data_IF_694542921135
#
_entry.id   IF_694542921135
#
_cell.length_a   1.000
_cell.length_b   1.000
_cell.length_c   1.000
_cell.angle_alpha   90.00
_cell.angle_beta   90.00
_cell.angle_gamma   90.00
#
_symmetry.space_group_name_H-M   'P 1'
#
loop_
_entity.id
_entity.type
_entity.pdbx_description
1 polymer ?
#
# COMPACT_ATOMS: atom_id res chain seq x y z
N UNK A 1 3.82 -0.17 19.32
CA UNK A 1 2.81 -1.54 19.06
C UNK A 1 3.57 -1.97 20.65
N UNK A 2 4.79 -2.36 20.76
CA UNK A 2 4.89 -2.84 22.17
C UNK A 2 4.49 -2.60 23.09
N UNK A 3 4.39 -1.07 23.88
CA UNK A 3 3.90 -0.47 24.71
C UNK A 3 2.17 -1.07 24.76
N UNK A 4 1.69 -0.94 23.55
CA UNK A 4 0.07 -1.05 23.98
C UNK A 4 0.05 -2.68 23.98
N UNK A 5 0.86 -3.43 23.09
CA UNK A 5 0.71 -4.88 23.63
C UNK A 5 0.71 -5.18 24.82
N UNK A 6 2.22 -4.81 25.63
CA UNK A 6 2.17 -4.96 26.98
C UNK A 6 1.34 -4.36 28.16
N UNK A 7 0.84 -3.14 28.09
CA UNK A 7 -0.54 -2.58 28.86
C UNK A 7 -1.60 -3.45 27.94
N UNK A 8 -2.34 -4.40 27.04
CA UNK A 8 -2.98 -5.25 26.78
C UNK A 8 -2.82 -6.51 27.72
N UNK A 9 -1.45 -7.23 27.39
CA UNK A 9 -1.49 -8.13 28.51
C UNK A 9 -1.70 -7.89 30.01
N UNK A 10 -0.88 -6.85 30.49
CA UNK A 10 -1.23 -7.24 31.90
C UNK A 10 -2.79 -6.59 32.22
N UNK A 11 -3.33 -5.93 31.29
CA UNK A 11 -4.74 -5.86 31.54
C UNK A 11 -5.80 -6.78 31.26
N UNK A 12 -5.23 -7.95 30.29
CA UNK A 12 -6.17 -9.23 29.80
C UNK A 12 -6.34 -10.10 30.75
N UNK A 13 -5.67 -9.70 31.91
CA UNK A 13 -6.29 -11.01 32.98
C UNK A 13 -7.69 -9.95 33.76
N UNK A 14 -7.89 -9.08 33.83
CA UNK A 14 -9.06 -8.42 34.69
C UNK A 14 -10.15 -7.68 33.52
N UNK A 15 -10.13 -7.84 32.29
CA UNK A 15 -10.52 -6.70 31.70
C UNK A 15 -11.99 -6.40 31.57
N UNK A 16 -12.47 -5.11 32.09
CA UNK A 16 -13.49 -4.71 31.77
C UNK A 16 -13.62 -3.67 30.94
N UNK A 17 -14.90 -3.39 30.58
CA UNK A 17 -15.55 -2.84 29.18
C UNK A 17 -15.19 -1.57 29.37
N UNK A 18 -14.70 -0.94 30.26
CA UNK A 18 -14.30 0.30 30.62
C UNK A 18 -12.63 0.38 30.36
N UNK A 19 -11.96 -0.30 30.26
CA UNK A 19 -10.42 -1.11 30.76
C UNK A 19 -10.63 -1.29 28.90
N UNK A 20 -11.38 -1.93 28.71
CA UNK A 20 -11.00 -2.17 27.17
C UNK A 20 -11.14 -0.74 26.14
N UNK A 21 -12.20 0.14 26.15
CA UNK A 21 -12.39 1.10 25.83
C UNK A 21 -10.94 2.24 25.78
N UNK A 22 -10.60 2.12 27.40
CA UNK A 22 -9.35 2.81 27.47
C UNK A 22 -8.20 2.85 26.78
N UNK A 23 -7.68 1.43 26.85
CA UNK A 23 -6.85 0.25 25.65
C UNK A 23 -7.08 1.18 24.10
N UNK A 24 -8.34 0.95 23.80
CA UNK A 24 -8.66 1.01 22.48
C UNK A 24 -8.11 2.82 22.07
N UNK A 25 -8.62 3.61 22.96
CA UNK A 25 -8.47 5.35 22.98
C UNK A 25 -6.82 5.52 22.99
N UNK A 26 -6.23 4.67 23.79
CA UNK A 26 -4.65 4.79 24.07
C UNK A 26 -3.94 4.01 22.63
N UNK A 27 -4.07 3.30 22.32
CA UNK A 27 -4.03 2.72 21.47
C UNK A 27 -4.17 3.46 20.03
N UNK A 28 -5.76 4.20 20.02
CA UNK A 28 -5.47 5.48 18.52
C UNK A 28 -4.91 6.54 18.91
N UNK A 29 -4.90 6.73 19.90
CA UNK A 29 -4.31 8.33 20.34
C UNK A 29 -2.12 7.99 20.16
N UNK A 30 -1.75 7.07 20.58
CA UNK A 30 -0.21 6.56 20.15
C UNK A 30 0.56 7.38 18.97
N UNK A 31 1.16 7.90 19.35
CA UNK A 31 2.29 9.05 17.99
C UNK A 31 2.62 7.69 17.08
N UNK A 32 2.77 8.37 16.23
CA UNK A 32 3.95 7.11 15.16
C UNK A 32 3.39 5.89 15.19
N UNK A 33 2.30 5.71 15.73
CA UNK A 33 1.59 4.30 15.56
C UNK A 33 0.55 4.06 14.58
N UNK A 34 0.86 3.37 13.51
CA UNK A 34 0.08 3.39 12.27
C UNK A 34 -0.59 2.05 11.87
N UNK A 35 0.09 0.88 12.30
CA UNK A 35 -0.66 -0.41 12.53
C UNK A 35 -1.78 -0.62 13.85
N UNK A 36 -2.37 -1.51 13.51
CA UNK A 36 -3.08 -2.01 15.03
C UNK A 36 -3.99 -3.03 14.67
N UNK A 37 -3.71 -3.91 13.46
CA UNK A 37 -3.73 -5.19 13.03
C UNK A 37 -3.80 -6.15 14.19
N UNK A 38 -2.49 -6.29 14.63
CA UNK A 38 -2.32 -7.45 15.64
C UNK A 38 -3.52 -7.05 16.69
N UNK A 39 -3.31 -5.53 17.41
CA UNK A 39 -4.65 -5.41 18.58
C UNK A 39 -5.86 -5.35 18.09
N UNK A 40 -6.11 -5.22 17.12
CA UNK A 40 -7.22 -5.33 16.75
C UNK A 40 -7.72 -6.91 16.68
N UNK A 41 -7.18 -7.74 16.25
CA UNK A 41 -7.14 -9.34 16.18
C UNK A 41 -7.29 -9.92 18.24
N UNK A 42 -6.27 -9.13 18.67
CA UNK A 42 -6.52 -9.91 20.05
C UNK A 42 -7.81 -9.29 21.51
N UNK A 43 -7.98 -7.88 20.77
CA UNK A 43 -8.98 -7.48 21.38
C UNK A 43 -10.69 -8.00 21.09
N UNK A 44 -10.56 -8.30 19.47
CA UNK A 44 -12.06 -8.74 18.96
C UNK A 44 -12.03 -10.26 19.21
N UNK A 45 -11.37 -10.96 19.70
CA UNK A 45 -11.11 -12.26 20.29
C UNK A 45 -11.61 -12.54 21.78
N UNK A 46 -11.21 -11.00 22.32
CA UNK A 46 -11.41 -10.82 24.33
C UNK A 46 -12.69 -10.58 24.32
N UNK A 47 -13.32 -9.89 23.10
CA UNK A 47 -14.82 -9.38 23.03
C UNK A 47 -15.77 -10.82 22.64
N UNK A 48 -15.20 -11.83 21.80
CA UNK A 48 -16.15 -12.33 21.80
C UNK A 48 -16.15 -13.43 22.47
N UNK A 49 -15.31 -13.43 23.43
CA UNK A 49 -15.06 -14.55 24.20
C UNK A 49 -15.60 -14.25 25.48
N UNK A 50 -15.83 -13.02 26.13
CA UNK A 50 -15.93 -12.38 27.55
C UNK A 50 -17.72 -11.50 26.99
N UNK A 51 -19.50 -12.33 27.55
CA UNK A 51 -20.18 -11.69 27.00
C UNK A 51 -20.48 -9.94 27.92
N UNK A 52 -19.55 -10.15 28.43
CA UNK A 52 -19.64 -9.14 29.79
C UNK A 52 -18.45 -7.62 28.99
N UNK A 53 -18.10 -7.99 28.02
CA UNK A 53 -17.44 -7.04 27.07
C UNK A 53 -18.20 -6.86 25.89
N UNK A 54 -19.04 -7.33 25.66
CA UNK A 54 -20.21 -6.97 24.59
C UNK A 54 -20.99 -5.38 24.95
N UNK A 55 -20.32 -4.46 25.65
CA UNK A 55 -21.45 -3.44 25.85
C UNK A 55 -20.87 -2.76 24.59
N UNK A 56 -22.34 -1.43 24.05
CA UNK A 56 -22.26 -1.08 23.16
C UNK A 56 -21.55 0.02 22.84
N UNK A 57 -20.76 0.55 24.16
CA UNK A 57 -19.72 1.86 24.02
C UNK A 57 -18.77 0.67 23.10
N UNK A 58 -18.11 -0.61 23.54
CA UNK A 58 -16.80 -1.31 23.65
C UNK A 58 -17.30 -1.84 21.94
N UNK A 59 -18.35 -1.98 21.50
CA UNK A 59 -18.44 -2.69 20.11
C UNK A 59 -18.64 -1.29 19.32
N UNK A 60 -18.73 0.32 19.78
CA UNK A 60 -18.37 1.36 19.26
C UNK A 60 -17.31 1.89 18.45
N UNK A 61 -16.54 1.72 19.75
CA UNK A 61 -14.68 1.87 19.90
C UNK A 61 -14.06 0.65 19.06
N UNK A 62 -14.62 -0.40 19.20
CA UNK A 62 -14.13 -1.58 17.77
C UNK A 62 -14.70 -1.41 16.91
N UNK A 63 -15.61 -0.89 16.27
CA UNK A 63 -15.93 -0.25 15.12
C UNK A 63 -15.00 0.80 14.26
N UNK A 64 -14.89 2.08 15.77
CA UNK A 64 -13.67 2.52 15.00
C UNK A 64 -12.32 2.04 15.20
N UNK A 65 -12.03 1.30 15.83
CA UNK A 65 -10.74 0.28 15.56
C UNK A 65 -10.33 0.04 14.32
N UNK A 66 -11.56 -1.02 13.58
CA UNK A 66 -11.83 -1.41 12.85
C UNK A 66 -11.54 -0.52 10.69
N UNK A 67 -12.54 0.85 11.53
CA UNK A 67 -11.62 1.75 10.31
C UNK A 67 -10.16 2.32 10.59
N UNK A 68 -9.46 2.55 11.84
CA UNK A 68 -8.37 2.82 12.17
C UNK A 68 -7.41 1.62 10.88
N UNK A 69 -7.61 0.43 11.41
CA UNK A 69 -6.78 -0.57 10.63
C UNK A 69 -7.13 -0.55 8.89
N UNK A 70 -8.18 -0.67 8.47
CA UNK A 70 -8.37 -0.90 7.08
C UNK A 70 -9.26 -0.26 6.40
N UNK A 71 -10.15 1.25 7.05
CA UNK A 71 -11.05 1.68 6.54
C UNK A 71 -10.15 3.24 6.25
N UNK A 72 -10.78 4.11 5.55
CA UNK A 72 -10.35 5.53 5.49
C UNK A 72 -11.29 6.42 6.40
N UNK A 73 -10.96 7.83 5.83
CA UNK A 73 -11.95 9.08 6.55
C UNK A 73 -12.97 9.24 6.13
N UNK A 74 -13.81 8.91 4.78
CA UNK A 74 -14.79 8.30 4.28
C UNK A 74 -15.50 7.47 5.14
N UNK A 75 -15.27 6.57 5.46
CA UNK A 75 -16.14 5.47 6.25
C UNK A 75 -16.25 5.89 7.63
N UNK A 76 -15.36 6.52 8.07
CA UNK A 76 -15.69 6.88 9.21
C UNK A 76 -17.17 8.33 9.32
N UNK A 77 -16.58 8.85 8.26
CA UNK A 77 -17.94 9.88 7.96
C UNK A 77 -19.59 9.13 8.26
N UNK A 78 -19.89 8.02 7.12
CA UNK A 78 -20.54 7.15 6.87
C UNK A 78 -21.24 6.58 8.67
N UNK A 79 -20.14 6.05 9.05
CA UNK A 79 -20.54 5.25 10.32
C UNK A 79 -20.61 6.30 11.33
N UNK A 80 -19.90 7.28 11.32
CA UNK A 80 -20.37 8.33 12.24
C UNK A 80 -21.93 8.91 11.92
N UNK A 81 -22.03 9.58 10.52
CA UNK A 81 -23.51 9.44 10.31
C UNK A 81 -24.81 8.23 10.97
N UNK A 82 -24.40 7.51 10.69
CA UNK A 82 -25.52 5.98 11.16
C UNK A 82 -25.49 5.98 12.90
N UNK A 83 -24.61 7.17 13.66
CA UNK A 83 -24.56 6.90 15.07
C UNK A 83 -23.61 5.93 15.58
N UNK A 84 -23.40 5.33 14.70
CA UNK A 84 -22.24 3.73 15.28
C UNK A 84 -20.79 3.52 15.83
N UNK A 85 -20.38 4.58 15.86
CA UNK A 85 -18.92 4.96 16.15
C UNK A 85 -19.16 6.35 16.90
N UNK A 86 -17.74 6.37 18.12
CA UNK A 86 -17.83 7.81 18.98
C UNK A 86 -16.84 9.29 17.97
N UNK A 87 -17.40 10.49 18.69
CA UNK A 87 -16.82 11.18 17.91
C UNK A 87 -15.16 11.34 18.32
N UNK A 88 -14.37 11.78 17.12
CA UNK A 88 -13.15 11.64 17.50
C UNK A 88 -12.53 13.11 17.90
N UNK A 89 -11.41 13.11 18.50
CA UNK A 89 -10.87 14.12 19.05
C UNK A 89 -10.14 14.47 17.55
N UNK A 90 -9.43 16.16 17.92
CA UNK A 90 -8.51 16.56 16.78
C UNK A 90 -7.52 15.67 16.12
N UNK A 91 -6.55 15.02 17.63
CA UNK A 91 -5.53 14.35 17.12
C UNK A 91 -6.10 12.81 16.39
N UNK A 92 -6.83 12.21 16.65
CA UNK A 92 -7.52 11.10 16.45
C UNK A 92 -7.81 11.51 14.94
N UNK A 93 -8.57 12.79 14.58
CA UNK A 93 -8.81 12.77 12.97
C UNK A 93 -8.00 13.13 12.35
N UNK A 94 -6.50 13.92 12.68
CA UNK A 94 -5.53 14.32 11.99
C UNK A 94 -4.83 12.98 11.45
N UNK A 95 -4.72 12.21 12.85
CA UNK A 95 -4.14 10.75 12.35
C UNK A 95 -5.18 9.73 11.52
N UNK A 96 -6.44 9.47 11.40
CA UNK A 96 -7.16 9.02 10.44
C UNK A 96 -6.91 9.66 9.15
N UNK A 97 -6.56 10.60 8.96
CA UNK A 97 -6.75 11.70 7.55
C UNK A 97 -5.19 11.00 7.01
N UNK A 98 -4.18 11.19 7.90
CA UNK A 98 -2.42 10.65 7.74
C UNK A 98 -3.15 9.16 7.30
N UNK A 99 -4.28 8.22 8.09
CA UNK A 99 -3.88 6.48 7.59
C UNK A 99 -4.59 6.91 6.11
N UNK A 100 -5.37 7.66 5.83
CA UNK A 100 -6.19 7.96 4.48
C UNK A 100 -5.15 7.88 3.50
N UNK A 101 -4.42 9.21 3.82
CA UNK A 101 -3.34 9.22 2.99
C UNK A 101 -2.57 8.18 2.48
N UNK A 102 -1.97 7.68 3.41
CA UNK A 102 -1.53 6.83 3.48
C UNK A 102 -1.37 5.62 2.34
N UNK A 103 -3.13 5.39 2.98
CA UNK A 103 -3.80 3.88 2.01
C UNK A 103 -3.90 5.14 0.52
N UNK A 104 -4.18 6.10 0.23
CA UNK A 104 -3.88 6.84 -1.54
C UNK A 104 -2.96 6.71 -1.64
N UNK A 105 -1.76 7.27 -1.67
CA UNK A 105 0.24 6.84 -1.65
C UNK A 105 0.13 5.54 -1.58
N UNK A 106 -0.65 4.62 -0.93
CA UNK A 106 -0.11 3.73 -1.68
C UNK A 106 -0.57 2.83 -2.80
N UNK A 107 -1.50 3.42 -3.57
CA UNK A 107 -2.03 3.06 -4.36
C UNK A 107 -1.52 3.77 -6.20
N UNK A 108 -1.29 4.94 -5.89
CA UNK A 108 -0.93 6.11 -6.82
C UNK A 108 0.30 7.16 -6.35
N UNK A 109 1.69 6.80 -7.30
CA UNK A 109 2.50 7.69 -7.04
C UNK A 109 2.35 8.99 -7.39
N UNK A 110 1.93 9.77 -8.11
CA UNK A 110 1.25 10.99 -8.41
C UNK A 110 0.00 11.37 -7.63
N UNK A 111 -0.03 12.17 -6.63
CA UNK A 111 -1.32 12.55 -6.14
C UNK A 111 -1.75 14.28 -6.39
N UNK A 112 -2.62 14.18 -7.05
CA UNK A 112 -2.94 15.44 -7.28
C UNK A 112 -3.34 16.70 -5.78
N UNK A 113 -3.59 17.70 -5.51
CA UNK A 113 -4.15 18.16 -4.17
C UNK A 113 -5.57 18.36 -4.48
N UNK A 114 -5.87 18.10 -5.04
CA UNK A 114 -7.50 18.32 -5.30
C UNK A 114 -7.82 17.16 -5.23
N UNK A 115 -7.22 15.73 -5.46
CA UNK A 115 -7.96 14.64 -4.99
C UNK A 115 -7.62 14.35 -3.36
N UNK A 116 -6.17 15.01 -3.29
CA UNK A 116 -6.40 14.23 -1.79
C UNK A 116 -6.44 15.54 -0.55
N UNK A 117 -7.42 16.66 -0.89
CA UNK A 117 -8.58 17.57 -0.47
C UNK A 117 -9.60 17.02 -0.68
N UNK A 118 -9.94 16.34 -1.55
CA UNK A 118 -11.59 15.73 -1.63
C UNK A 118 -11.93 14.81 -1.09
N UNK A 119 -10.70 13.49 -0.32
CA UNK A 119 -10.42 12.48 0.14
C UNK A 119 -10.24 12.86 1.80
N UNK A 120 -9.49 13.58 2.00
CA UNK A 120 -9.30 13.90 3.52
C UNK A 120 -10.44 15.33 4.07
N UNK A 121 -11.38 15.68 2.93
CA UNK A 121 -11.64 16.52 3.63
C UNK A 121 -10.85 17.87 4.30
N UNK A 122 -9.68 18.10 3.72
CA UNK A 122 -9.16 19.30 4.28
C UNK A 122 -8.79 20.55 3.25
N UNK A 123 -9.04 22.10 3.81
CA UNK A 123 -8.59 23.11 3.26
C UNK A 123 -7.41 22.79 2.57
N UNK A 124 -7.30 23.61 1.41
CA UNK A 124 -6.07 23.51 0.12
C UNK A 124 -5.31 24.66 1.01
N UNK A 125 -5.55 25.29 1.91
CA UNK A 125 -4.65 25.86 2.80
C UNK A 125 -4.06 25.44 4.00
N UNK A 126 -4.62 24.78 4.16
CA UNK A 126 -3.57 23.63 5.21
C UNK A 126 -3.51 22.12 4.91
N UNK A 127 -3.28 22.08 3.32
CA UNK A 127 -2.79 20.99 3.28
C UNK A 127 -1.36 20.69 2.90
N UNK A 128 -0.89 22.04 2.67
CA UNK A 128 0.90 21.84 2.15
C UNK A 128 1.40 21.39 3.98
N UNK A 129 0.85 22.47 5.17
CA UNK A 129 1.03 22.15 6.45
C UNK A 129 0.88 20.67 6.66
N UNK A 130 -0.01 19.75 6.18
CA UNK A 130 -0.57 18.36 6.57
C UNK A 130 0.44 17.16 5.74
N UNK A 131 0.73 17.76 4.68
CA UNK A 131 1.86 16.89 3.91
C UNK A 131 3.02 17.07 4.46
N UNK A 132 3.36 17.97 4.71
CA UNK A 132 4.85 18.63 5.23
C UNK A 132 5.23 17.28 6.76
N UNK A 133 3.98 18.03 7.32
CA UNK A 133 3.98 17.00 8.79
C UNK A 133 3.99 15.32 8.93
N UNK A 134 3.10 14.75 7.54
CA UNK A 134 3.28 13.76 7.32
C UNK A 134 4.33 13.34 6.66
N UNK A 135 5.16 14.11 5.71
CA UNK A 135 6.79 13.51 5.26
C UNK A 135 7.63 13.40 6.54
N UNK A 136 7.25 14.37 7.29
CA UNK A 136 8.04 14.84 8.52
C UNK A 136 8.15 13.36 9.69
N UNK A 137 6.87 13.21 9.85
CA UNK A 137 6.73 11.94 10.53
C UNK A 137 7.50 10.59 10.36
N UNK A 138 7.63 10.53 8.70
CA UNK A 138 7.82 9.52 8.14
C UNK A 138 6.96 8.34 7.87
N UNK A 139 5.91 9.15 7.71
CA UNK A 139 4.63 8.51 7.04
C UNK A 139 4.35 8.17 5.47
N UNK A 140 4.97 9.20 4.73
CA UNK A 140 5.02 9.52 3.77
C UNK A 140 6.33 9.76 3.27
N UNK A 141 6.85 9.02 1.98
CA UNK A 141 8.38 9.84 1.61
C UNK A 141 8.45 10.17 0.24
N UNK A 142 8.35 11.21 0.25
CA UNK A 142 8.28 11.87 -1.49
C UNK A 142 8.78 13.55 -1.46
N UNK A 143 7.84 13.69 -2.41
CA UNK A 143 8.71 15.17 -3.31
C UNK A 143 6.69 16.27 -3.43
N UNK A 144 7.01 17.27 -2.49
CA UNK A 144 6.16 18.39 -2.92
C UNK A 144 6.49 18.93 -4.56
N UNK A 145 5.47 18.98 -5.59
CA UNK A 145 5.74 20.21 -6.20
C UNK A 145 4.36 21.11 -6.12
N UNK A 146 4.88 22.15 -5.50
CA UNK A 146 3.91 23.24 -5.24
C UNK A 146 3.26 23.92 -6.68
N UNK A 147 4.21 23.84 -7.74
CA UNK A 147 3.68 24.92 -9.32
C UNK A 147 2.75 23.65 -9.56
N UNK A 148 2.65 22.58 -10.05
CA UNK A 148 1.73 21.53 -10.29
C UNK A 148 0.77 20.91 -9.17
N UNK A 149 0.82 21.27 -8.13
CA UNK A 149 0.11 20.75 -7.07
C UNK A 149 -0.02 19.40 -7.08
N UNK A 150 1.25 18.93 -6.76
CA UNK A 150 1.00 17.26 -6.89
C UNK A 150 2.17 17.10 -5.79
N UNK A 151 1.91 15.99 -5.11
CA UNK A 151 2.64 14.74 -4.28
C UNK A 151 3.20 14.03 -4.82
N UNK A 152 4.51 13.44 -5.20
CA UNK A 152 5.17 12.26 -5.84
C UNK A 152 5.30 11.70 -4.85
N UNK A 153 4.91 10.47 -5.17
CA UNK A 153 5.35 9.68 -3.54
C UNK A 153 6.18 8.61 -3.79
N UNK A 154 7.43 8.44 -3.37
CA UNK A 154 8.28 7.56 -3.27
C UNK A 154 8.15 5.95 -2.85
N UNK A 155 7.51 6.82 -1.21
CA UNK A 155 6.98 5.14 -0.62
C UNK A 155 6.11 5.86 0.42
N UNK A 156 5.48 4.61 1.53
CA UNK A 156 4.50 5.15 2.10
C UNK A 156 5.01 3.83 3.33
N UNK A 157 4.35 4.40 4.57
CA UNK A 157 4.17 2.83 5.64
C UNK A 157 3.29 2.28 5.62
N UNK A 158 3.23 0.93 5.16
CA UNK A 158 2.30 -0.16 4.93
C UNK A 158 1.20 0.22 6.08
N UNK A 159 -0.04 0.11 5.82
CA UNK A 159 -1.15 -0.06 6.68
C UNK A 159 -1.19 -1.57 6.74
N UNK A 160 -2.48 -2.08 8.05
CA UNK A 160 -2.44 -3.32 8.22
C UNK A 160 -3.34 -4.07 7.05
N UNK A 161 -3.29 -5.10 6.38
CA UNK A 161 -3.82 -5.81 5.43
C UNK A 161 -4.36 -6.90 6.03
N UNK A 162 -5.57 -7.11 5.66
CA UNK A 162 -6.98 -7.72 5.77
C UNK A 162 -6.75 -9.06 4.56
N UNK A 163 -7.26 -10.36 4.79
CA UNK A 163 -7.25 -11.15 3.93
C UNK A 163 -7.78 -10.94 2.68
N UNK A 164 -8.37 -10.15 2.18
CA UNK A 164 -8.90 -9.94 0.64
C UNK A 164 -8.07 -9.15 0.12
N UNK A 165 -7.06 -7.99 0.92
CA UNK A 165 -5.58 -7.60 0.24
C UNK A 165 -4.83 -8.25 0.19
N UNK A 166 -4.67 -9.50 0.87
CA UNK A 166 -3.59 -10.40 0.74
C UNK A 166 -3.82 -11.44 -0.77
N UNK A 167 -5.48 -11.81 -0.45
CA UNK A 167 -5.33 -12.22 -1.94
C UNK A 167 -5.32 -11.14 -3.41
N UNK A 168 -5.43 -10.26 -3.02
CA UNK A 168 -5.61 -9.17 -4.37
C UNK A 168 -3.67 -8.96 -4.52
N UNK A 169 -3.01 -9.37 -3.48
CA UNK A 169 -1.58 -9.23 -3.74
C UNK A 169 -0.76 -10.38 -4.48
N UNK A 170 -1.09 -11.37 -3.99
CA UNK A 170 -0.81 -12.63 -4.54
C UNK A 170 -1.19 -12.53 -6.03
N UNK A 171 -2.55 -11.94 -6.83
CA UNK A 171 -3.17 -12.30 -7.68
C UNK A 171 -2.06 -11.41 -8.69
N UNK A 172 -1.30 -9.95 -7.98
CA UNK A 172 -0.62 -8.62 -8.62
C UNK A 172 0.87 -9.57 -8.97
N UNK A 173 1.20 -10.15 -7.34
CA UNK A 173 2.59 -11.08 -7.79
C UNK A 173 2.44 -12.33 -9.41
N UNK A 174 1.59 -12.91 -9.32
CA UNK A 174 1.62 -13.87 -10.64
C UNK A 174 1.05 -13.17 -11.39
N UNK A 175 0.15 -12.22 -11.94
CA UNK A 175 0.75 -10.99 -12.88
C UNK A 175 1.96 -10.96 -13.79
N UNK A 176 2.64 -10.46 -12.13
CA UNK A 176 4.24 -9.97 -12.69
C UNK A 176 4.74 -11.24 -13.23
N UNK A 177 4.95 -12.38 -12.43
CA UNK A 177 5.34 -13.72 -12.74
C UNK A 177 5.27 -13.71 -14.42
N UNK A 178 3.81 -14.25 -14.94
CA UNK A 178 3.62 -13.88 -16.27
C UNK A 178 4.29 -13.61 -17.21
N UNK A 179 4.15 -12.27 -17.19
CA UNK A 179 4.54 -11.11 -17.74
C UNK A 179 6.26 -11.05 -17.73
N UNK A 180 6.97 -11.55 -16.87
CA UNK A 180 8.26 -11.39 -16.73
C UNK A 180 8.57 -12.95 -17.67
N UNK A 181 7.84 -13.87 -17.20
CA UNK A 181 8.34 -14.64 -18.09
C UNK A 181 8.13 -14.84 -19.57
N UNK A 182 6.68 -14.12 -20.05
CA UNK A 182 6.48 -13.55 -21.25
C UNK A 182 7.77 -12.92 -21.71
N UNK A 183 8.15 -11.98 -20.97
CA UNK A 183 9.44 -11.07 -21.83
C UNK A 183 10.52 -11.96 -22.31
N UNK A 184 10.92 -12.96 -20.70
CA UNK A 184 11.85 -14.19 -20.92
C UNK A 184 11.75 -14.94 -22.68
N UNK A 185 11.04 -15.50 -22.66
CA UNK A 185 10.23 -16.62 -23.94
C UNK A 185 10.50 -15.61 -25.03
N UNK A 186 10.41 -14.28 -25.28
CA UNK A 186 10.29 -13.18 -26.14
C UNK A 186 11.69 -12.66 -26.77
N UNK A 187 12.67 -12.47 -25.05
CA UNK A 187 14.09 -12.47 -25.93
C UNK A 187 14.83 -13.79 -26.05
N UNK A 188 14.47 -14.82 -25.62
CA UNK A 188 15.04 -15.89 -25.75
C UNK A 188 14.46 -16.21 -27.77
N UNK A 189 13.61 -15.88 -28.44
CA UNK A 189 13.13 -15.88 -29.15
C UNK A 189 13.30 -14.97 -30.28
N UNK A 190 14.08 -13.77 -29.77
CA UNK A 190 14.56 -12.61 -30.59
C UNK A 190 16.24 -13.14 -31.00
N UNK A 191 16.88 -14.20 -29.94
CA UNK A 191 18.03 -14.10 -29.77
C UNK A 191 17.95 -15.69 -30.76
N UNK A 192 17.45 -16.34 -30.68
CA UNK A 192 17.26 -17.32 -31.82
C UNK A 192 17.14 -16.99 -32.87
N UNK A 193 15.98 -16.14 -33.52
CA UNK A 193 15.62 -15.34 -34.90
C UNK A 193 17.11 -14.96 -35.39
N UNK A 194 17.96 -13.92 -34.69
CA UNK A 194 19.13 -12.97 -34.90
C UNK A 194 20.38 -14.43 -34.88
N UNK A 195 20.15 -15.50 -34.20
CA UNK A 195 21.26 -16.48 -34.78
C UNK A 195 21.57 -17.27 -35.68
N UNK A 196 19.83 -17.58 -35.88
CA UNK A 196 19.45 -18.02 -37.48
C UNK A 196 19.55 -17.04 -38.68
N UNK A 197 19.46 -15.41 -38.60
CA UNK A 197 19.63 -14.41 -39.57
C UNK A 197 21.54 -14.40 -39.51
N UNK A 198 22.01 -14.54 -39.02
CA UNK A 198 23.67 -14.54 -38.67
C UNK A 198 24.00 -15.77 -39.46
N UNK A 199 23.89 -17.02 -39.39
CA UNK A 199 24.26 -18.14 -40.00
C UNK A 199 23.57 -18.17 -41.50
N UNK A 200 22.46 -17.43 -41.76
CA UNK A 200 22.40 -17.61 -43.30
C UNK A 200 23.35 -16.45 -44.06
N UNK A 201 23.18 -15.17 -43.00
CA UNK A 201 24.16 -14.39 -43.92
C UNK A 201 25.96 -15.11 -44.15
N UNK A 202 26.48 -15.48 -43.26
CA UNK A 202 27.62 -16.24 -43.27
C UNK A 202 27.22 -17.38 -44.24
N UNK A 203 26.19 -17.91 -44.34
CA UNK A 203 26.51 -18.88 -45.38
C UNK A 203 25.95 -18.11 -47.04
N UNK A 204 25.55 -17.49 -46.76
CA UNK A 204 25.13 -16.59 -48.14
C UNK A 204 26.58 -16.07 -48.35
N UNK A 205 27.10 -15.72 -47.91
CA UNK A 205 28.51 -14.63 -47.83
C UNK A 205 29.94 -15.56 -48.36
N UNK A 206 29.72 -17.09 -48.01
CA UNK A 206 30.54 -18.05 -48.46
C UNK A 206 30.08 -18.53 -49.48
N UNK A 207 29.07 -19.01 -50.04
CA UNK A 207 28.24 -18.89 -51.21
C UNK A 207 28.99 -18.02 -52.31
N UNK A 208 28.76 -16.60 -52.22
CA UNK A 208 28.76 -15.64 -53.25
C UNK A 208 30.30 -16.20 -53.10
N UNK A 209 31.62 -16.06 -52.12
CA UNK A 209 32.75 -16.06 -52.35
C UNK A 209 33.23 -17.22 -53.20
N UNK A 210 32.98 -18.25 -52.63
CA UNK A 210 33.46 -19.70 -53.58
C UNK A 210 32.63 -19.42 -55.04
N UNK A 211 31.42 -18.88 -55.47
CA UNK A 211 31.41 -18.57 -56.81
C UNK A 211 31.95 -17.42 -57.87
N UNK A 212 32.35 -16.48 -56.93
CA UNK A 212 33.16 -15.46 -57.47
C UNK A 212 35.07 -15.98 -57.75
N UNK A 213 34.99 -17.44 -57.04
CA UNK A 213 36.65 -17.58 -56.98
C UNK A 213 36.65 -18.57 -58.07
N UNK A 214 35.47 -19.53 -58.22
CA UNK A 214 35.23 -20.25 -59.21
C UNK A 214 35.24 -19.24 -60.88
N UNK A 215 34.68 -18.22 -60.70
CA UNK A 215 34.17 -17.54 -61.99
C UNK A 215 36.15 -16.67 -62.28
N UNK A 216 36.67 -16.42 -61.16
CA UNK A 216 38.08 -15.99 -60.97
C UNK A 216 39.25 -16.95 -62.12
N UNK A 217 38.89 -18.54 -61.67
CA UNK A 217 39.83 -19.16 -62.17
C UNK A 217 39.15 -19.54 -63.61
N UNK A 218 38.22 -19.55 -64.03
CA UNK A 218 37.99 -19.78 -65.28
C UNK A 218 38.13 -18.63 -66.13
N UNK A 219 38.75 -17.33 -65.59
CA UNK A 219 38.99 -15.75 -66.43
C UNK A 219 40.68 -16.38 -66.70
N UNK A 220 41.43 -17.06 -65.71
CA UNK A 220 43.09 -17.43 -65.90
C UNK A 220 43.37 -18.04 -66.70
N UNK A 221 42.69 -19.47 -67.20
CA UNK A 221 42.90 -20.54 -67.96
C UNK A 221 42.44 -19.74 -69.47
#
# INVERSE_FOLDING_TARGET
MDQILSLYNSASQNMTAAIAEDLIRRAINAPKLYTFGEFYQLIRKKVDSEPGLQDPSVLAWLGLLVIFTYGTWQDYLIEREAGRVPELDEAQTTKLKELTLASLASQTRRLHYSDICDVLDIERSQLESFLVDAIYSGLVTGKLDTKRQLLEVESVVGRDVDERRVTEMDGVLDGWLERTAALLRDTESYIDRTRRESLSRTREVQEYNEYVARLNDNVRT
#
